data_IF_162285483457
#
_entry.id   IF_162285483457
#
_cell.length_a   1.000
_cell.length_b   1.000
_cell.length_c   1.000
_cell.angle_alpha   90.00
_cell.angle_beta   90.00
_cell.angle_gamma   90.00
#
_symmetry.space_group_name_H-M   'P 1'
#
loop_
_entity.id
_entity.type
_entity.pdbx_description
1 polymer ?
#
# COMPACT_ATOMS: atom_id res chain seq x y z
N UNK A 1 6.06 1.22 -35.54
CA UNK A 1 4.79 2.13 -35.96
C UNK A 1 4.51 3.46 -34.32
N UNK A 2 5.11 4.12 -34.79
CA UNK A 2 5.10 5.37 -33.69
C UNK A 2 3.34 5.85 -33.36
N UNK A 3 2.92 5.96 -32.14
CA UNK A 3 1.73 6.16 -31.88
C UNK A 3 1.53 7.66 -31.45
N UNK A 4 0.92 8.42 -32.27
CA UNK A 4 1.19 10.32 -32.38
C UNK A 4 0.23 10.39 -31.38
N UNK A 5 0.14 10.43 -30.05
CA UNK A 5 -0.21 10.84 -29.09
C UNK A 5 0.22 12.18 -27.94
N UNK A 6 1.16 11.97 -27.96
CA UNK A 6 1.81 12.51 -26.77
C UNK A 6 2.59 13.10 -27.03
N UNK A 7 1.85 14.63 -27.06
CA UNK A 7 3.38 15.89 -27.00
C UNK A 7 3.46 16.36 -25.49
N UNK A 8 4.93 16.94 -26.10
CA UNK A 8 5.30 17.43 -24.59
C UNK A 8 4.73 18.38 -23.91
N UNK A 9 3.49 18.42 -23.76
CA UNK A 9 2.27 19.53 -23.68
C UNK A 9 2.14 18.94 -22.34
N UNK A 10 1.99 17.79 -21.92
CA UNK A 10 1.33 17.30 -20.70
C UNK A 10 2.25 16.74 -19.20
N UNK A 11 3.95 17.48 -19.50
CA UNK A 11 4.55 17.70 -18.19
C UNK A 11 4.39 18.45 -17.08
N UNK A 12 4.04 19.71 -17.53
CA UNK A 12 3.63 20.64 -16.46
C UNK A 12 2.57 20.23 -15.82
N UNK A 13 1.44 20.41 -16.64
CA UNK A 13 0.13 19.94 -15.71
C UNK A 13 0.62 18.60 -14.27
N UNK A 14 0.96 17.75 -14.89
CA UNK A 14 1.83 16.74 -13.70
C UNK A 14 2.53 17.39 -12.58
N UNK A 15 3.74 18.13 -12.91
CA UNK A 15 4.12 18.56 -11.77
C UNK A 15 3.81 19.22 -10.91
N UNK A 16 2.98 20.34 -11.52
CA UNK A 16 2.25 21.56 -10.79
C UNK A 16 0.91 20.33 -9.51
N UNK A 17 0.59 19.42 -10.07
CA UNK A 17 -0.31 18.43 -9.66
C UNK A 17 0.68 17.61 -8.30
N UNK A 18 1.74 17.57 -8.34
CA UNK A 18 2.41 16.59 -7.71
C UNK A 18 2.91 17.56 -6.35
N UNK A 19 3.16 18.78 -6.48
CA UNK A 19 3.40 19.99 -6.01
C UNK A 19 2.19 20.20 -4.87
N UNK A 20 0.94 20.81 -5.92
CA UNK A 20 -0.01 20.80 -4.96
C UNK A 20 -0.64 19.71 -4.08
N UNK A 21 -0.11 18.17 -4.80
CA UNK A 21 -0.44 16.78 -3.51
C UNK A 21 0.69 17.13 -2.47
N UNK A 22 1.96 17.57 -2.36
CA UNK A 22 2.65 17.07 -1.07
C UNK A 22 2.40 18.68 -0.63
N UNK A 23 1.32 19.63 -0.98
CA UNK A 23 1.32 20.82 0.14
C UNK A 23 0.04 20.39 0.80
N UNK A 24 -0.82 19.64 0.45
CA UNK A 24 -2.37 19.35 0.35
C UNK A 24 -2.21 18.03 1.30
N UNK A 25 -1.18 17.04 1.44
CA UNK A 25 -0.63 16.11 2.00
C UNK A 25 0.51 15.58 2.66
N UNK A 26 0.56 14.75 3.70
CA UNK A 26 1.96 14.25 4.27
C UNK A 26 1.96 12.93 4.59
N UNK A 27 3.17 12.51 4.22
CA UNK A 27 3.24 10.85 3.86
C UNK A 27 4.54 10.30 4.84
N UNK A 28 3.70 9.38 6.10
CA UNK A 28 4.15 9.12 7.05
C UNK A 28 4.42 7.81 7.30
N UNK A 29 5.44 7.20 8.07
CA UNK A 29 5.83 5.98 8.48
C UNK A 29 5.56 5.94 9.78
N UNK A 30 4.74 5.45 10.49
CA UNK A 30 4.00 5.39 11.76
C UNK A 30 5.09 4.54 12.51
N UNK A 31 6.11 5.53 13.45
CA UNK A 31 6.73 5.15 14.33
C UNK A 31 6.81 5.38 15.45
N UNK A 32 6.09 5.52 16.15
CA UNK A 32 5.64 5.92 17.74
C UNK A 32 4.44 5.21 17.89
N UNK A 33 4.05 4.78 18.98
CA UNK A 33 3.15 3.88 19.42
C UNK A 33 1.30 5.03 19.00
N UNK A 34 1.45 6.19 19.16
CA UNK A 34 0.54 7.03 18.81
C UNK A 34 -0.03 6.93 17.02
N UNK A 35 1.49 7.29 16.73
CA UNK A 35 0.99 7.13 15.11
C UNK A 35 0.42 5.77 14.80
N UNK A 36 0.91 4.45 15.29
CA UNK A 36 0.55 3.13 14.81
C UNK A 36 -0.86 3.58 15.28
N UNK A 37 -1.29 3.37 16.65
CA UNK A 37 -2.75 3.96 17.02
C UNK A 37 -3.75 4.16 16.52
N UNK A 38 -3.17 5.38 15.12
CA UNK A 38 -4.14 6.30 14.14
C UNK A 38 -4.38 5.38 13.23
N UNK A 39 -3.27 4.62 12.38
CA UNK A 39 -3.28 3.60 11.82
C UNK A 39 -4.06 2.56 11.74
N UNK A 40 -3.96 1.98 13.24
CA UNK A 40 -5.10 0.90 13.12
C UNK A 40 -6.61 1.02 13.74
N UNK A 41 -6.66 2.21 14.46
CA UNK A 41 -7.70 3.34 14.39
C UNK A 41 -8.26 3.37 12.56
N UNK A 42 -7.99 3.87 12.14
CA UNK A 42 -8.12 3.95 10.48
C UNK A 42 -8.51 2.70 9.58
N UNK A 43 -7.53 1.24 10.48
CA UNK A 43 -8.06 -0.10 9.95
C UNK A 43 -9.58 -0.61 10.39
N UNK A 44 -9.66 0.04 11.96
CA UNK A 44 -10.87 -0.48 12.19
C UNK A 44 -11.80 -0.12 11.53
N UNK A 45 -11.99 1.26 11.52
CA UNK A 45 -13.09 1.78 10.60
C UNK A 45 -13.42 1.17 8.84
N UNK A 46 -12.22 0.92 8.61
CA UNK A 46 -12.34 0.28 7.20
C UNK A 46 -12.79 -0.84 7.55
N UNK A 47 -12.13 -2.02 8.11
CA UNK A 47 -12.13 -3.16 7.94
C UNK A 47 -12.76 -3.94 9.05
N UNK A 48 -13.02 -3.46 10.01
CA UNK A 48 -13.99 -4.08 11.17
C UNK A 48 -15.58 -3.23 10.86
N UNK A 49 -15.82 -1.88 10.54
CA UNK A 49 -16.99 -1.10 10.63
C UNK A 49 -17.25 -1.53 9.04
N UNK A 50 -16.68 -0.93 8.16
CA UNK A 50 -17.40 -0.78 6.90
C UNK A 50 -17.48 -2.35 6.16
N UNK A 51 -16.44 -3.04 6.10
CA UNK A 51 -16.00 -4.09 5.09
C UNK A 51 -17.01 -5.22 6.14
N UNK A 52 -16.30 -5.04 7.50
CA UNK A 52 -17.55 -6.53 8.19
C UNK A 52 -15.95 -7.87 8.30
N UNK A 53 -15.30 -7.72 8.30
CA UNK A 53 -13.85 -8.36 8.18
C UNK A 53 -13.85 -9.19 9.52
N UNK A 54 -14.08 -8.66 10.59
CA UNK A 54 -14.20 -9.42 11.48
C UNK A 54 -15.12 -9.00 12.72
N UNK A 55 -16.32 -9.43 13.70
CA UNK A 55 -17.48 -9.20 14.37
C UNK A 55 -16.75 -8.17 15.40
N UNK A 56 -17.07 -7.20 15.59
CA UNK A 56 -16.76 -5.61 16.36
C UNK A 56 -16.35 -6.59 17.48
N UNK A 57 -16.91 -7.68 18.42
CA UNK A 57 -16.96 -8.09 19.98
C UNK A 57 -15.17 -8.72 19.54
N UNK A 58 -14.54 -8.74 18.41
CA UNK A 58 -12.99 -9.43 18.46
C UNK A 58 -12.27 -7.99 18.62
N UNK A 59 -12.84 -6.94 18.01
CA UNK A 59 -12.14 -5.81 17.63
C UNK A 59 -11.59 -4.75 19.24
N UNK A 60 -10.86 -5.66 20.02
CA UNK A 60 -10.69 -4.73 21.21
C UNK A 60 -10.53 -3.05 21.14
N UNK A 61 -10.81 -2.35 21.88
CA UNK A 61 -10.66 -0.78 21.84
C UNK A 61 -11.19 0.03 20.29
N UNK A 62 -11.09 -0.48 19.46
CA UNK A 62 -12.01 -0.19 18.08
C UNK A 62 -10.64 0.32 17.52
N UNK A 63 -9.16 -0.81 17.74
CA UNK A 63 -8.25 -0.81 16.64
C UNK A 63 -8.21 -2.21 15.82
N UNK A 64 -7.93 -2.74 15.05
CA UNK A 64 -7.56 -3.60 14.10
C UNK A 64 -6.00 -3.55 13.59
N UNK A 65 -5.66 -4.89 14.19
CA UNK A 65 -4.42 -4.98 14.22
C UNK A 65 -4.05 -6.95 14.32
N UNK A 66 -3.61 -7.19 13.80
CA UNK A 66 -2.93 -8.93 13.87
C UNK A 66 -1.38 -9.35 14.54
N UNK A 67 -0.96 -11.09 14.27
CA UNK A 67 0.22 -11.37 14.35
C UNK A 67 1.47 -10.18 13.10
N UNK A 68 0.60 -9.96 12.43
CA UNK A 68 2.23 -9.60 11.45
C UNK A 68 2.30 -8.22 11.13
N UNK A 69 1.54 -7.31 12.45
CA UNK A 69 1.91 -5.63 12.57
C UNK A 69 3.16 -6.17 13.72
N UNK A 70 3.73 -6.62 13.85
CA UNK A 70 5.17 -6.42 15.01
C UNK A 70 6.36 -6.31 13.92
N UNK A 71 6.45 -7.05 12.86
CA UNK A 71 7.66 -7.08 11.71
C UNK A 71 6.65 -6.53 10.18
N UNK A 72 5.91 -5.74 10.70
CA UNK A 72 5.66 -4.83 9.36
C UNK A 72 5.50 -2.72 9.54
N UNK A 73 5.74 -2.52 8.58
CA UNK A 73 6.29 -1.32 8.15
C UNK A 73 4.90 -0.17 7.95
N UNK A 74 4.18 0.04 9.09
CA UNK A 74 3.19 0.78 8.70
C UNK A 74 3.04 2.26 7.68
N UNK A 75 2.81 2.85 6.55
CA UNK A 75 2.85 3.93 6.56
C UNK A 75 1.11 4.14 6.01
N UNK A 76 1.05 5.67 6.51
CA UNK A 76 -0.63 6.30 6.22
C UNK A 76 -0.05 8.08 5.64
N UNK A 77 -1.30 8.35 4.94
CA UNK A 77 -1.30 9.96 4.13
C UNK A 77 -2.17 10.28 5.20
N UNK A 78 -1.96 11.22 5.97
CA UNK A 78 -2.25 12.73 6.60
C UNK A 78 -2.50 14.11 5.84
N UNK A 79 -4.15 14.38 5.64
CA UNK A 79 -4.56 15.37 5.23
C UNK A 79 -4.09 16.59 6.19
N UNK A 80 -3.14 17.77 5.29
CA UNK A 80 -2.09 18.63 6.69
C UNK A 80 -3.57 19.46 6.85
N UNK A 81 -4.77 20.10 6.28
CA UNK A 81 -5.50 20.99 7.07
C UNK A 81 -6.41 20.55 8.23
N UNK A 82 -7.02 19.53 7.88
CA UNK A 82 -7.62 18.74 8.95
C UNK A 82 -6.80 17.62 10.14
N UNK A 83 -5.91 17.12 9.94
CA UNK A 83 -5.04 16.47 10.39
C UNK A 83 -5.40 14.84 10.59
N UNK A 84 -6.45 14.59 9.69
CA UNK A 84 -6.61 13.23 9.73
C UNK A 84 -6.04 12.26 8.57
N UNK A 85 -5.88 11.03 9.10
CA UNK A 85 -5.20 10.03 8.04
C UNK A 85 -6.71 9.65 6.91
N UNK A 86 -6.22 10.41 6.00
CA UNK A 86 -6.86 10.11 4.63
C UNK A 86 -6.43 8.67 4.34
N UNK A 87 -5.66 7.90 4.20
CA UNK A 87 -5.36 6.31 4.23
C UNK A 87 -4.25 5.59 4.66
N UNK A 88 -4.30 4.51 4.48
CA UNK A 88 -3.01 3.81 5.01
C UNK A 88 -2.64 2.59 4.22
N UNK A 89 -1.66 2.38 4.30
CA UNK A 89 -1.35 0.61 3.87
C UNK A 89 0.07 0.44 4.80
N UNK A 90 -0.17 -1.01 4.76
CA UNK A 90 0.91 -1.82 5.51
C UNK A 90 2.14 -2.84 4.24
N UNK A 91 3.31 -2.51 4.75
CA UNK A 91 4.25 -3.27 4.04
C UNK A 91 4.98 -4.78 4.96
N UNK A 92 4.24 -5.68 4.85
CA UNK A 92 4.77 -7.01 5.75
C UNK A 92 6.55 -7.31 5.47
N UNK A 93 6.98 -7.54 6.11
CA UNK A 93 8.56 -8.15 5.83
C UNK A 93 8.39 -9.60 6.62
N UNK A 94 9.79 -10.57 6.18
CA UNK A 94 9.69 -12.18 6.91
C UNK A 94 9.83 -11.50 8.07
N UNK A 95 9.59 -12.06 8.93
CA UNK A 95 9.82 -12.11 10.53
C UNK A 95 11.05 -13.05 11.05
N UNK A 96 11.81 -11.32 11.47
CA UNK A 96 13.15 -12.08 11.89
C UNK A 96 13.54 -13.09 12.87
N UNK A 97 12.28 -12.88 13.80
CA UNK A 97 12.49 -13.68 14.85
C UNK A 97 11.59 -15.09 14.76
N UNK A 98 10.89 -15.90 13.71
CA UNK A 98 10.60 -16.91 13.07
C UNK A 98 11.93 -17.84 12.82
N UNK A 99 11.34 -19.47 13.10
CA UNK A 99 12.09 -20.03 12.84
C UNK A 99 12.29 -20.10 11.32
N UNK A 100 12.68 -21.03 10.56
CA UNK A 100 12.92 -21.07 8.78
C UNK A 100 11.63 -21.33 8.50
N UNK A 101 10.93 -22.62 9.31
CA UNK A 101 9.62 -22.99 8.63
C UNK A 101 7.98 -22.16 8.78
N UNK A 102 8.33 -21.29 9.84
CA UNK A 102 7.22 -20.18 10.59
C UNK A 102 6.86 -18.96 10.05
N UNK A 103 7.72 -18.39 9.18
CA UNK A 103 8.22 -16.88 8.31
C UNK A 103 6.84 -17.31 7.44
N UNK A 104 5.44 -17.36 7.47
CA UNK A 104 4.66 -16.84 6.87
C UNK A 104 4.32 -15.37 6.17
N UNK A 105 4.23 -14.86 5.23
CA UNK A 105 3.20 -14.23 4.36
C UNK A 105 2.21 -14.06 4.80
N UNK A 106 1.07 -13.07 5.37
CA UNK A 106 -0.18 -13.01 4.98
C UNK A 106 -1.09 -14.16 4.63
N UNK A 107 -0.60 -13.98 3.41
CA UNK A 107 -1.60 -14.25 2.31
C UNK A 107 -0.64 -16.14 2.15
N UNK A 108 0.07 -16.56 2.52
CA UNK A 108 0.07 -17.42 2.82
C UNK A 108 -1.23 -18.58 3.72
N UNK A 109 -1.81 -17.82 4.77
CA UNK A 109 -2.47 -17.62 5.80
C UNK A 109 -4.19 -18.35 5.14
N UNK A 110 -4.07 -17.37 4.45
CA UNK A 110 -5.67 -16.93 4.28
C UNK A 110 -5.78 -18.21 2.54
N UNK A 111 -4.30 -17.82 1.77
CA UNK A 111 -4.65 -18.11 0.35
C UNK A 111 -3.91 -19.70 0.11
N UNK A 112 -3.10 -19.78 1.46
CA UNK A 112 -1.69 -20.97 1.05
C UNK A 112 -2.07 -22.13 0.03
N UNK A 113 -3.13 -22.87 -0.14
CA UNK A 113 -4.13 -24.04 -0.85
C UNK A 113 -4.42 -23.19 -2.44
N UNK A 114 -4.24 -21.95 -2.66
CA UNK A 114 -4.99 -21.29 -4.16
C UNK A 114 -3.55 -20.83 -4.82
N UNK A 115 -2.35 -20.75 -3.55
CA UNK A 115 -1.20 -20.34 -4.18
C UNK A 115 -0.35 -21.43 -4.77
N UNK A 116 -0.77 -21.61 -6.19
CA UNK A 116 -0.57 -22.92 -7.25
C UNK A 116 0.36 -22.18 -7.98
N UNK A 117 0.85 -21.14 -8.15
CA UNK A 117 1.51 -21.01 -9.10
C UNK A 117 3.32 -21.78 -9.25
N UNK A 118 3.57 -22.24 -10.18
CA UNK A 118 4.84 -23.57 -10.23
C UNK A 118 6.20 -22.31 -9.74
N UNK A 119 6.51 -21.50 -9.97
CA UNK A 119 7.46 -20.53 -9.85
C UNK A 119 7.49 -19.37 -8.97
N UNK A 120 6.37 -18.94 -8.45
CA UNK A 120 6.18 -17.28 -7.97
C UNK A 120 5.09 -17.83 -6.49
N UNK A 121 5.95 -18.62 -5.83
CA UNK A 121 5.71 -18.50 -4.33
C UNK A 121 6.56 -18.13 -3.62
N UNK A 122 6.17 -17.60 -2.56
CA UNK A 122 7.08 -16.99 -1.18
C UNK A 122 8.01 -18.14 -1.11
N UNK A 123 7.47 -19.15 -0.64
CA UNK A 123 8.84 -20.40 -0.10
C UNK A 123 9.57 -21.14 -1.04
N UNK A 124 9.40 -20.32 -2.35
CA UNK A 124 10.38 -20.55 -3.59
C UNK A 124 11.42 -19.73 -3.73
N UNK A 125 11.03 -18.49 -2.90
CA UNK A 125 12.11 -17.19 -3.27
C UNK A 125 12.52 -16.45 -1.87
N UNK A 126 14.01 -16.14 -2.42
CA UNK A 126 14.63 -15.64 -1.23
C UNK A 126 13.71 -14.49 -0.39
N UNK A 127 14.21 -15.42 1.18
CA UNK A 127 13.30 -14.69 2.48
C UNK A 127 13.55 -13.43 2.25
N UNK A 128 14.84 -13.26 2.31
CA UNK A 128 15.47 -11.54 2.66
C UNK A 128 14.60 -10.51 1.35
N UNK A 129 14.45 -11.15 0.13
CA UNK A 129 13.96 -10.53 -0.71
C UNK A 129 12.25 -10.47 -0.97
N UNK A 130 11.83 -11.01 0.02
CA UNK A 130 10.30 -10.74 -0.40
C UNK A 130 9.05 -10.25 0.55
N UNK A 131 8.28 -9.85 0.48
CA UNK A 131 7.52 -8.87 1.10
C UNK A 131 6.09 -8.90 0.61
N UNK A 132 4.89 -8.62 1.58
CA UNK A 132 3.67 -8.43 1.14
C UNK A 132 2.93 -6.97 1.11
N UNK A 133 2.88 -6.05 0.25
CA UNK A 133 1.59 -5.29 0.37
C UNK A 133 0.14 -5.70 1.19
N UNK A 134 -0.25 -5.75 2.31
CA UNK A 134 -1.68 -5.62 2.71
C UNK A 134 -2.50 -4.39 3.29
N UNK A 135 -3.69 -4.40 4.01
CA UNK A 135 -3.79 -3.60 4.47
C UNK A 135 -4.31 -1.88 4.06
N UNK A 136 -4.23 -1.93 2.64
CA UNK A 136 -4.56 -0.65 1.86
C UNK A 136 -5.82 -0.30 2.33
N UNK A 137 -6.23 0.71 3.18
CA UNK A 137 -7.28 1.56 3.09
C UNK A 137 -7.37 2.92 3.03
N UNK A 138 -8.26 3.31 3.01
CA UNK A 138 -8.50 4.91 2.27
C UNK A 138 -10.07 5.10 3.34
N UNK A 139 -9.83 6.10 4.14
CA UNK A 139 -10.83 6.66 5.25
C UNK A 139 -12.34 7.15 4.23
N UNK A 140 -13.19 6.80 4.45
CA UNK A 140 -14.68 7.19 3.68
C UNK A 140 -14.81 8.08 3.81
N UNK A 141 -14.24 9.28 4.19
CA UNK A 141 -14.42 10.63 4.13
C UNK A 141 -13.62 11.13 3.16
N UNK A 142 -12.71 10.63 2.32
CA UNK A 142 -12.44 10.95 1.77
C UNK A 142 -12.11 9.81 0.21
N UNK A 143 -13.55 9.76 -0.01
CA UNK A 143 -13.61 8.73 -1.34
C UNK A 143 -14.39 9.86 -1.88
N UNK A 144 -14.69 9.66 -3.12
CA UNK A 144 -16.01 10.59 -3.82
C UNK A 144 -17.07 9.83 -4.64
N UNK A 145 -16.57 8.45 -4.27
CA UNK A 145 -18.03 7.49 -4.37
C UNK A 145 -18.17 6.18 -3.04
N UNK A 146 -19.86 6.19 -2.55
CA UNK A 146 -20.01 5.70 -2.01
C UNK A 146 -19.51 3.82 -2.53
N UNK A 147 -18.76 3.24 -1.45
CA UNK A 147 -19.03 1.57 -1.87
C UNK A 147 -20.06 0.62 -1.11
N UNK A 148 -20.17 0.01 -1.50
CA UNK A 148 -21.24 -1.44 -1.39
C UNK A 148 -23.41 -0.94 -0.35
N UNK A 149 -23.56 0.23 -1.39
CA UNK A 149 -25.07 1.01 -0.92
C UNK A 149 -25.17 1.76 0.25
N UNK A 150 -23.87 2.39 0.53
CA UNK A 150 -23.44 3.22 1.51
C UNK A 150 -23.83 4.06 1.20
N UNK A 151 -25.01 5.24 1.79
CA UNK A 151 -24.89 6.91 2.22
C UNK A 151 -23.78 7.41 2.27
N UNK A 152 -23.31 8.21 1.64
CA UNK A 152 -22.23 8.96 2.34
C UNK A 152 -22.57 9.99 3.06
N UNK A 153 -21.90 9.85 4.41
CA UNK A 153 -23.01 10.85 5.56
C UNK A 153 -22.57 12.26 5.09
N UNK A 154 -23.55 13.08 5.20
CA UNK A 154 -23.57 14.32 4.63
C UNK A 154 -22.70 15.39 5.80
N UNK A 155 -22.41 15.18 6.77
CA UNK A 155 -21.25 15.43 7.72
C UNK A 155 -19.47 15.66 7.06
N UNK A 156 -19.15 14.49 6.15
CA UNK A 156 -18.09 14.81 5.70
C UNK A 156 -18.05 15.85 4.52
N UNK A 157 -19.42 16.34 3.76
CA UNK A 157 -19.15 17.42 2.67
C UNK A 157 -18.87 18.81 3.36
N UNK A 158 -19.17 18.91 4.97
CA UNK A 158 -18.69 19.95 5.50
C UNK A 158 -17.65 20.53 5.31
N UNK A 159 -16.92 19.07 5.51
CA UNK A 159 -15.17 18.24 5.98
C UNK A 159 -13.76 19.13 4.89
N UNK A 160 -14.46 19.47 3.90
CA UNK A 160 -13.76 19.20 2.78
C UNK A 160 -14.00 20.48 1.87
N UNK A 161 -13.57 20.90 1.31
CA UNK A 161 -13.48 22.19 0.21
C UNK A 161 -13.73 21.56 -1.45
N UNK A 162 -14.12 21.93 -2.34
CA UNK A 162 -14.61 21.90 -3.72
C UNK A 162 -12.82 21.22 -4.22
N UNK A 163 -11.86 21.88 -3.55
CA UNK A 163 -10.27 21.44 -4.09
C UNK A 163 -10.04 20.58 -3.37
N UNK A 164 -10.36 19.92 -2.31
CA UNK A 164 -9.87 19.09 -1.55
C UNK A 164 -10.20 18.06 -2.42
N UNK A 165 -11.13 17.69 -2.68
CA UNK A 165 -12.08 16.83 -3.25
C UNK A 165 -11.53 16.31 -4.93
N UNK A 166 -11.10 17.60 -5.74
CA UNK A 166 -10.12 17.42 -6.73
C UNK A 166 -8.97 16.41 -6.21
N UNK A 167 -8.44 16.16 -5.37
CA UNK A 167 -7.72 15.66 -4.91
C UNK A 167 -7.38 14.16 -4.52
N UNK A 168 -8.36 14.05 -3.94
CA UNK A 168 -8.89 12.64 -3.17
C UNK A 168 -8.40 11.11 -4.10
N UNK A 169 -8.73 11.74 -5.70
CA UNK A 169 -8.14 10.29 -7.08
C UNK A 169 -6.84 9.88 -6.61
N UNK A 170 -5.78 10.85 -5.85
CA UNK A 170 -4.39 11.01 -5.88
C UNK A 170 -3.87 10.34 -4.76
N UNK A 171 -4.97 9.91 -3.56
CA UNK A 171 -4.25 9.23 -2.08
C UNK A 171 -4.37 7.57 -2.90
N UNK A 172 -5.25 7.40 -3.51
CA UNK A 172 -5.02 5.93 -4.10
C UNK A 172 -3.50 5.82 -4.98
N UNK A 173 -3.28 6.77 -5.94
CA UNK A 173 -2.14 6.38 -6.54
C UNK A 173 -0.72 6.78 -5.20
N UNK A 174 -0.44 8.26 -4.90
CA UNK A 174 -0.17 8.30 -3.95
C UNK A 174 0.54 6.77 -2.74
N UNK A 175 -0.53 6.31 -2.35
CA UNK A 175 -0.32 5.44 -1.03
C UNK A 175 0.59 4.35 -2.35
N UNK A 176 0.00 3.91 -3.26
CA UNK A 176 0.63 2.74 -4.04
C UNK A 176 1.79 2.84 -4.30
N UNK A 177 2.36 4.12 -4.56
CA UNK A 177 3.82 4.74 -4.73
C UNK A 177 4.75 4.61 -3.45
N UNK A 178 4.08 5.47 -2.54
CA UNK A 178 4.83 4.74 -0.95
C UNK A 178 5.14 3.30 -0.75
N UNK A 179 3.98 2.59 -0.81
CA UNK A 179 4.00 1.08 -0.79
C UNK A 179 5.20 0.44 -1.69
N UNK A 180 5.56 0.97 -2.93
CA UNK A 180 6.63 0.98 -3.71
C UNK A 180 7.64 1.48 -3.24
N UNK A 181 7.68 2.67 -2.75
CA UNK A 181 9.07 3.26 -2.47
C UNK A 181 9.63 2.23 -1.45
N UNK A 182 8.56 2.18 -0.57
CA UNK A 182 9.08 1.32 0.81
C UNK A 182 9.98 0.29 0.87
N UNK A 183 8.87 -0.78 -0.60
CA UNK A 183 10.22 -1.74 -0.86
C UNK A 183 11.21 -1.63 -1.53
N UNK A 184 11.91 -1.15 -2.22
CA UNK A 184 12.79 -0.72 -3.01
C UNK A 184 13.75 -0.13 -1.47
N UNK A 185 13.15 1.19 -0.84
CA UNK A 185 13.88 1.26 0.25
C UNK A 185 14.28 0.37 1.52
N UNK A 186 13.25 -0.77 1.63
CA UNK A 186 14.01 -2.18 2.26
C UNK A 186 14.74 -3.23 1.88
N UNK A 187 14.89 -3.08 0.33
CA UNK A 187 15.74 -3.65 -0.20
C UNK A 187 14.74 -5.28 -0.35
N UNK A 188 13.63 -5.15 -1.07
CA UNK A 188 12.86 -5.69 -1.10
C UNK A 188 12.61 -5.91 -2.59
N UNK A 189 12.29 -6.93 -3.74
CA UNK A 189 12.05 -7.29 -4.83
C UNK A 189 10.87 -8.15 -5.09
N UNK A 190 10.31 -8.62 -3.94
CA UNK A 190 9.56 -9.84 -4.64
C UNK A 190 8.39 -9.45 -4.06
N UNK A 191 7.33 -8.74 -4.46
CA UNK A 191 6.16 -8.34 -3.62
C UNK A 191 5.18 -8.99 -4.04
N UNK A 192 4.59 -9.44 -2.78
CA UNK A 192 3.33 -10.08 -3.26
C UNK A 192 1.67 -9.45 -2.48
N UNK A 193 0.73 -9.14 -2.98
CA UNK A 193 -0.72 -9.07 -2.42
C UNK A 193 -1.67 -9.44 -2.79
N UNK A 194 -2.69 -9.81 -1.98
CA UNK A 194 -4.45 -10.01 -2.05
C UNK A 194 -5.18 -9.07 -2.49
N UNK A 195 -5.13 -8.89 -3.23
CA UNK A 195 -6.08 -7.61 -4.12
C UNK A 195 -7.44 -8.42 -4.93
N UNK A 196 -8.48 -7.56 -4.79
CA UNK A 196 -9.61 -7.46 -5.91
C UNK A 196 -9.82 -7.40 -7.15
N UNK A 197 -10.25 -8.39 -8.18
CA UNK A 197 -9.88 -8.15 -9.74
C UNK A 197 -9.21 -7.09 -10.50
N UNK A 198 -10.32 -5.51 -9.61
CA UNK A 198 -10.13 -4.28 -10.56
C UNK A 198 -8.98 -3.49 -9.92
N UNK A 199 -7.95 -3.62 -9.17
CA UNK A 199 -7.17 -2.74 -8.36
C UNK A 199 -5.78 -3.04 -9.68
N UNK A 200 -5.63 -4.85 -9.49
CA UNK A 200 -4.26 -4.81 -10.71
C UNK A 200 -4.80 -4.07 -11.81
N UNK A 201 -5.66 -3.78 -12.35
CA UNK A 201 -5.97 -3.43 -13.84
C UNK A 201 -5.82 -2.11 -13.75
N UNK A 202 -6.04 -1.61 -12.60
CA UNK A 202 -5.89 -0.24 -12.36
C UNK A 202 -4.38 0.48 -12.05
N UNK A 203 -3.91 -0.16 -11.70
CA UNK A 203 -2.72 -0.32 -11.58
C UNK A 203 -1.52 -0.50 -12.52
N UNK A 204 -1.67 -1.36 -13.83
CA UNK A 204 -1.49 -1.67 -14.65
C UNK A 204 -1.37 -0.75 -15.68
N UNK A 205 -2.49 0.60 -15.64
CA UNK A 205 -2.22 2.12 -16.29
C UNK A 205 -1.34 2.76 -16.10
N UNK A 206 -0.92 2.45 -15.13
CA UNK A 206 0.56 3.13 -14.60
C UNK A 206 1.59 2.55 -14.57
N UNK A 207 1.84 1.32 -15.45
CA UNK A 207 3.23 0.73 -15.72
C UNK A 207 3.16 -0.29 -14.23
N UNK A 208 2.59 -0.57 -13.68
CA UNK A 208 2.66 -1.63 -12.86
C UNK A 208 1.70 -3.04 -13.06
N UNK A 209 2.52 -3.69 -13.46
CA UNK A 209 1.94 -4.89 -14.14
C UNK A 209 2.13 -6.15 -13.15
N UNK A 210 0.99 -6.21 -12.37
CA UNK A 210 0.95 -7.59 -11.08
C UNK A 210 0.69 -8.60 -12.08
N UNK A 211 1.22 -9.64 -12.04
CA UNK A 211 1.00 -11.17 -12.52
C UNK A 211 0.16 -12.07 -11.45
N UNK A 212 -1.13 -12.41 -11.72
CA UNK A 212 -1.79 -13.54 -10.37
C UNK A 212 -0.96 -14.19 -10.76
N UNK A 213 -0.87 -15.21 -9.48
CA UNK A 213 -0.06 -16.23 -8.69
C UNK A 213 -0.84 -16.98 -7.68
N UNK A 214 -2.15 -16.92 -7.88
CA UNK A 214 -2.81 -17.73 -7.32
C UNK A 214 -4.47 -17.93 -7.45
N UNK A 215 -5.10 -18.98 -7.37
CA UNK A 215 -6.82 -19.15 -7.38
C UNK A 215 -8.06 -17.88 -6.81
N UNK A 216 -8.63 -17.50 -7.42
CA UNK A 216 -9.14 -16.30 -6.61
C UNK A 216 -10.24 -17.55 -5.59
N UNK A 217 -10.09 -16.82 -4.69
CA UNK A 217 -10.58 -17.31 -3.19
C UNK A 217 -11.75 -15.82 -2.69
N UNK A 218 -12.94 -16.70 -1.85
CA UNK A 218 -13.95 -15.73 -1.56
C UNK A 218 -13.34 -15.19 -0.07
N UNK A 219 -13.00 -13.84 0.16
CA UNK A 219 -12.49 -13.29 1.15
C UNK A 219 -13.30 -11.88 1.45
N UNK A 220 -14.41 -11.51 1.54
CA UNK A 220 -15.34 -10.40 2.01
C UNK A 220 -15.16 -10.02 0.29
N UNK A 221 -15.60 -10.93 -0.60
CA UNK A 221 -15.19 -10.28 -2.05
C UNK A 221 -14.23 -11.36 -2.77
N UNK A 222 -14.44 -10.89 -4.24
CA UNK A 222 -13.45 -12.45 -4.63
C UNK A 222 -12.32 -11.81 -4.78
N UNK A 223 -11.00 -12.81 -3.81
CA UNK A 223 -9.54 -12.28 -4.59
C UNK A 223 -8.80 -12.91 -4.93
N UNK A 224 -7.88 -12.27 -5.20
CA UNK A 224 -6.52 -13.32 -6.05
C UNK A 224 -5.17 -13.03 -5.19
N UNK A 225 -4.02 -13.65 -5.22
CA UNK A 225 -2.75 -13.65 -4.98
C UNK A 225 -2.38 -13.33 -5.88
N UNK A 226 -1.38 -11.92 -6.45
CA UNK A 226 -0.87 -11.26 -7.01
C UNK A 226 0.69 -11.13 -6.56
N UNK A 227 1.84 -11.28 -7.85
CA UNK A 227 3.13 -10.99 -7.77
C UNK A 227 3.29 -9.99 -8.59
N UNK A 228 4.54 -9.24 -8.11
CA UNK A 228 5.22 -8.16 -9.09
C UNK A 228 6.74 -7.86 -8.61
N UNK A 229 7.45 -7.89 -9.78
CA UNK A 229 9.15 -7.82 -9.65
C UNK A 229 9.17 -6.19 -9.16
N UNK A 230 9.75 -5.69 -8.68
CA UNK A 230 10.05 -4.45 -8.07
C UNK A 230 10.81 -4.42 -8.96
N UNK A 231 12.55 -4.78 -9.41
CA UNK A 231 13.39 -4.15 -10.14
C UNK A 231 12.93 -4.24 -11.64
N UNK A 232 12.11 -4.97 -12.07
CA UNK A 232 11.16 -4.85 -13.27
C UNK A 232 10.20 -3.87 -13.38
N UNK A 233 9.16 -3.36 -12.32
CA UNK A 233 8.30 -2.06 -12.38
C UNK A 233 8.99 -1.04 -12.43
N UNK A 234 10.11 -1.01 -11.94
CA UNK A 234 10.74 0.47 -11.83
C UNK A 234 11.38 0.53 -13.54
N UNK A 235 11.42 -0.21 -14.21
CA UNK A 235 11.80 -0.36 -15.66
C UNK A 235 10.55 0.34 -16.58
N UNK A 236 9.52 0.12 -15.82
CA UNK A 236 7.97 0.24 -16.46
C UNK A 236 6.72 0.69 -15.81
N UNK A 237 7.30 1.57 -14.60
CA UNK A 237 6.74 3.13 -14.35
C UNK A 237 6.76 3.99 -15.59
N UNK A 238 5.41 4.66 -15.49
CA UNK A 238 5.07 5.55 -17.13
C UNK A 238 5.91 6.78 -16.24
N UNK A 239 6.41 7.60 -17.12
CA UNK A 239 7.79 8.31 -17.51
C UNK A 239 7.05 9.96 -15.94
N UNK A 240 5.50 10.18 -16.58
CA UNK A 240 4.57 10.82 -16.12
C UNK A 240 4.59 10.96 -14.33
N UNK A 241 4.63 9.71 -13.28
CA UNK A 241 4.58 9.24 -12.01
C UNK A 241 5.98 9.42 -11.84
N UNK A 242 7.28 9.44 -12.40
CA UNK A 242 8.19 9.85 -12.12
C UNK A 242 7.93 10.48 -10.72
N UNK A 243 8.18 11.92 -11.42
CA UNK A 243 8.37 13.27 -10.14
C UNK A 243 7.86 12.27 -8.64
N UNK A 244 6.12 12.24 -8.63
CA UNK A 244 5.53 12.13 -7.78
C UNK A 244 6.20 10.96 -7.26
N UNK A 245 6.91 9.92 -7.85
CA UNK A 245 7.44 8.55 -7.15
C UNK A 245 8.65 8.84 -6.45
N UNK A 246 9.53 9.73 -7.23
CA UNK A 246 10.83 10.22 -6.62
C UNK A 246 10.58 10.99 -5.18
N UNK A 247 9.46 12.22 -5.89
CA UNK A 247 9.11 13.07 -4.23
C UNK A 247 8.93 12.61 -3.45
N UNK A 248 8.29 11.13 -3.14
CA UNK A 248 7.21 10.61 -2.41
C UNK A 248 8.47 9.11 -1.89
N UNK A 249 9.39 8.95 -2.49
CA UNK A 249 10.54 8.23 -2.35
C UNK A 249 11.76 8.93 -1.24
N UNK A 250 12.24 9.72 -1.64
CA UNK A 250 12.94 10.94 -0.86
C UNK A 250 12.02 11.39 0.63
N UNK A 251 10.77 11.59 0.54
CA UNK A 251 9.98 11.82 1.84
C UNK A 251 10.02 10.66 2.64
N UNK A 252 10.09 9.42 2.46
CA UNK A 252 9.93 8.05 3.01
C UNK A 252 11.57 8.09 3.29
N UNK A 253 12.51 8.16 2.24
CA UNK A 253 13.89 7.40 3.00
C UNK A 253 14.50 8.00 4.13
N UNK A 254 13.91 9.66 4.56
CA UNK A 254 14.73 9.96 5.89
C UNK A 254 13.61 9.51 7.16
N UNK A 255 12.77 9.14 6.66
CA UNK A 255 11.65 7.74 7.98
C UNK A 255 11.72 6.48 8.06
N UNK A 256 12.32 5.96 7.06
CA UNK A 256 12.97 4.56 6.86
C UNK A 256 14.45 4.22 7.70
N UNK A 257 15.00 5.30 7.30
CA UNK A 257 16.61 5.29 7.91
C UNK A 257 16.90 4.38 9.33
N UNK A 258 15.95 5.27 10.10
CA UNK A 258 15.85 5.00 11.53
C UNK A 258 15.44 3.35 11.81
N UNK A 259 14.74 2.89 11.03
CA UNK A 259 14.34 1.83 11.11
C UNK A 259 15.12 0.41 10.78
N UNK A 260 15.90 0.39 9.70
CA UNK A 260 17.09 -0.58 9.01
C UNK A 260 18.43 0.14 9.86
N UNK A 261 18.38 0.54 11.09
CA UNK A 261 19.50 0.57 11.87
C UNK A 261 20.21 -0.83 12.93
N UNK A 262 19.01 -1.42 12.68
CA UNK A 262 19.13 -3.04 13.27
C UNK A 262 20.03 -3.96 13.13
N UNK A 263 20.34 -4.26 11.34
CA UNK A 263 21.02 -5.27 11.11
C UNK A 263 21.74 -5.05 9.45
N UNK A 264 22.95 -4.88 10.33
CA UNK A 264 24.11 -4.85 8.73
C UNK A 264 23.79 -6.01 8.41
N UNK A 265 23.51 -6.15 7.19
CA UNK A 265 23.82 -7.56 6.24
C UNK A 265 24.95 -7.75 6.26
N UNK A 266 25.91 -8.39 6.79
CA UNK A 266 27.02 -9.05 6.74
C UNK A 266 27.49 -9.45 5.64
N UNK A 267 27.52 -8.25 3.94
CA UNK A 267 28.43 -9.29 3.15
C UNK A 267 29.72 -10.18 3.33
N UNK A 268 29.48 -11.48 3.45
CA UNK A 268 30.55 -12.07 3.65
C UNK A 268 30.98 -12.24 2.15
N UNK A 269 31.97 -11.75 2.04
CA UNK A 269 32.41 -12.18 0.54
C UNK A 269 33.58 -13.65 0.76
N UNK A 270 33.10 -14.18 -0.22
CA UNK A 270 33.76 -15.64 -0.47
C UNK A 270 34.90 -15.07 -2.19
#
# INVERSE_FOLDING_TARGET
MKNPLFHESNVMPMLKAHEAFLDTYLLKVATTQEEKERVYRLRYDVYCQEIGYRPESFCQKSLELDAHDRHSIHCYLEHRSSGLAAGCLRLVLPDPAASDGDQLLPLQEYGGRSLNHSRLRPSLLPKNEICEISRFAIARAFRNKAINNETLQPESQHLFSDEDRKTFPWIIISLFLAAYSLVGLTGRRHVFAMMESRLPRLLAMSGFNFQRVGEPIEMHGQRSAHYIDHAQAEKEIHENLIPLYLGIKDELAGQVSGLTSATPLRVEKA
#
